data_IF_745953712061
#
_entry.id   IF_745953712061
#
_cell.length_a   1.000
_cell.length_b   1.000
_cell.length_c   1.000
_cell.angle_alpha   90.00
_cell.angle_beta   90.00
_cell.angle_gamma   90.00
#
_symmetry.space_group_name_H-M   'P 1'
#
loop_
_entity.id
_entity.type
_entity.pdbx_description
1 polymer ?
#
# COMPACT_ATOMS: atom_id res chain seq x y z
N UNK A 1 -33.75 24.81 30.55
CA UNK A 1 -32.87 24.76 28.92
C UNK A 1 -32.50 22.84 29.14
N UNK A 2 -32.72 22.10 28.70
CA UNK A 2 -31.64 20.71 28.85
C UNK A 2 -30.51 21.35 27.64
N UNK A 3 -29.18 20.56 27.98
CA UNK A 3 -28.56 20.75 27.07
C UNK A 3 -28.11 19.56 26.54
N UNK A 4 -28.64 19.52 24.66
CA UNK A 4 -28.26 18.96 23.83
C UNK A 4 -27.08 18.46 23.78
N UNK A 5 -26.40 17.21 24.80
CA UNK A 5 -24.76 16.74 24.43
C UNK A 5 -24.85 16.27 23.21
N UNK A 6 -24.28 16.94 22.20
CA UNK A 6 -24.15 16.54 20.96
C UNK A 6 -23.96 14.81 21.16
N UNK A 7 -24.75 14.15 20.80
CA UNK A 7 -24.74 13.44 20.58
C UNK A 7 -23.48 12.62 19.54
N UNK A 8 -23.04 13.29 18.51
CA UNK A 8 -22.54 12.86 17.77
C UNK A 8 -20.07 12.51 18.16
N UNK A 9 -20.24 13.35 19.00
CA UNK A 9 -19.12 13.96 19.53
C UNK A 9 -18.16 12.39 19.84
N UNK A 10 -19.07 11.22 20.66
CA UNK A 10 -18.25 9.94 20.94
C UNK A 10 -17.73 9.32 19.26
N UNK A 11 -18.79 9.18 18.24
CA UNK A 11 -18.75 8.90 16.86
C UNK A 11 -17.68 9.21 16.24
N UNK A 12 -17.49 10.85 15.93
CA UNK A 12 -16.41 11.78 15.52
C UNK A 12 -15.21 11.36 16.17
N UNK A 13 -15.03 11.83 17.34
CA UNK A 13 -13.77 11.49 18.15
C UNK A 13 -13.11 10.04 17.75
N UNK A 14 -14.22 8.78 17.75
CA UNK A 14 -13.54 7.28 17.22
C UNK A 14 -13.13 6.95 15.95
N UNK A 15 -13.89 8.09 15.04
CA UNK A 15 -12.98 8.25 13.79
C UNK A 15 -11.69 9.10 13.73
N UNK A 16 -11.92 9.61 13.99
CA UNK A 16 -10.55 10.89 14.76
C UNK A 16 -9.12 10.17 15.03
N UNK A 17 -9.56 8.85 16.55
CA UNK A 17 -8.61 8.47 17.16
C UNK A 17 -7.85 7.21 16.21
N UNK A 18 -8.75 6.64 15.38
CA UNK A 18 -8.19 5.34 14.87
C UNK A 18 -7.42 6.14 12.89
N UNK A 19 -5.87 4.98 13.46
CA UNK A 19 -5.09 5.71 12.22
C UNK A 19 -5.58 4.58 10.96
N UNK A 20 -5.26 5.71 9.91
CA UNK A 20 -5.49 5.08 9.19
C UNK A 20 -4.87 4.45 8.21
N UNK A 21 -5.01 3.08 7.36
CA UNK A 21 -3.76 2.20 6.95
C UNK A 21 -4.35 1.97 5.48
N UNK A 22 -3.83 2.56 4.61
CA UNK A 22 -3.77 2.59 3.44
C UNK A 22 -3.10 1.62 1.84
N UNK A 23 -3.55 0.37 1.98
CA UNK A 23 -3.57 -0.12 0.63
C UNK A 23 -3.94 0.16 -1.10
N UNK A 24 -3.03 0.22 -1.46
CA UNK A 24 -3.77 -0.05 -2.96
C UNK A 24 -3.99 -1.25 -4.03
N UNK A 25 -5.46 -1.98 -4.07
CA UNK A 25 -6.20 -2.85 -4.59
C UNK A 25 -5.92 -4.17 -3.24
N UNK A 26 -5.61 -3.56 -1.82
CA UNK A 26 -4.66 -4.93 -0.85
C UNK A 26 -6.30 -5.38 -0.67
N UNK A 27 -7.65 -5.12 -0.98
CA UNK A 27 -9.07 -6.27 -0.09
C UNK A 27 -8.81 -7.03 -1.24
N UNK A 28 -8.58 -7.21 -2.71
CA UNK A 28 -8.23 -7.97 -3.20
C UNK A 28 -7.01 -8.87 -3.07
N UNK A 29 -5.99 -8.75 -3.16
CA UNK A 29 -4.80 -9.18 -2.98
C UNK A 29 -3.96 -9.40 -1.65
N UNK A 30 -3.54 -8.12 -1.25
CA UNK A 30 -2.53 -8.52 0.10
C UNK A 30 -3.72 -9.03 1.19
N UNK A 31 -4.77 -8.58 1.41
CA UNK A 31 -5.82 -9.03 2.72
C UNK A 31 -5.80 -10.54 2.24
N UNK A 32 -6.14 -10.62 1.23
CA UNK A 32 -6.32 -12.13 0.95
C UNK A 32 -5.38 -13.03 1.21
N UNK A 33 -4.17 -12.51 1.03
CA UNK A 33 -2.96 -13.52 1.40
C UNK A 33 -2.74 -13.72 2.77
N UNK A 34 -2.91 -12.28 3.63
CA UNK A 34 -1.96 -12.48 5.24
C UNK A 34 -3.24 -12.13 5.94
N UNK A 35 -4.79 -12.15 5.97
CA UNK A 35 -6.11 -12.67 6.55
C UNK A 35 -6.07 -13.22 7.72
N UNK A 36 -5.49 -14.70 7.67
CA UNK A 36 -5.44 -15.66 9.04
C UNK A 36 -4.49 -14.74 9.82
N UNK A 37 -2.79 -14.55 9.54
CA UNK A 37 -2.35 -14.17 10.29
C UNK A 37 -2.40 -13.03 10.51
N UNK A 38 -2.90 -12.12 10.12
CA UNK A 38 -3.28 -10.57 10.23
C UNK A 38 -4.95 -10.55 11.42
N UNK A 39 -5.68 -11.38 11.20
CA UNK A 39 -6.79 -11.67 12.34
C UNK A 39 -6.40 -11.90 13.71
N UNK A 40 -5.24 -13.50 13.54
CA UNK A 40 -4.46 -14.08 14.52
C UNK A 40 -3.70 -12.36 15.73
N UNK A 41 -2.97 -11.77 14.90
CA UNK A 41 -2.08 -10.69 15.16
C UNK A 41 -2.95 -9.59 16.26
N UNK A 42 -4.37 -9.34 15.48
CA UNK A 42 -4.95 -8.05 15.52
C UNK A 42 -5.91 -8.45 16.60
N UNK A 43 -6.54 -9.59 17.07
CA UNK A 43 -6.97 -10.36 17.60
C UNK A 43 -8.78 -10.23 17.12
N UNK A 44 -9.74 -11.20 17.39
CA UNK A 44 -10.73 -10.80 16.19
C UNK A 44 -11.67 -10.16 17.84
N UNK A 45 -11.54 -9.79 19.05
CA UNK A 45 -12.46 -9.30 19.84
C UNK A 45 -12.30 -7.45 19.86
N UNK A 46 -10.66 -6.94 18.76
CA UNK A 46 -10.73 -5.96 18.54
C UNK A 46 -11.28 -5.20 17.86
N UNK A 47 -11.78 -6.35 16.76
CA UNK A 47 -12.56 -6.15 15.45
C UNK A 47 -13.45 -5.17 15.41
N UNK A 48 -13.63 -4.16 15.47
CA UNK A 48 -15.15 -2.91 14.78
C UNK A 48 -15.99 -3.62 14.19
N UNK A 49 -15.61 -3.19 13.14
CA UNK A 49 -16.26 -3.87 11.62
C UNK A 49 -15.18 -4.01 10.79
N UNK A 50 -15.80 -5.29 9.78
CA UNK A 50 -15.26 -5.56 8.46
C UNK A 50 -16.30 -5.17 7.30
N UNK A 51 -15.82 -4.76 6.54
CA UNK A 51 -16.53 -4.58 5.07
C UNK A 51 -16.49 -5.34 4.11
N UNK A 52 -17.03 -5.77 3.20
CA UNK A 52 -16.58 -6.60 1.91
C UNK A 52 -17.33 -6.43 0.75
N UNK A 53 -17.43 -6.02 0.03
CA UNK A 53 -18.40 -5.90 -1.64
C UNK A 53 -17.30 -5.58 -2.70
N UNK A 54 -17.25 -7.30 -3.53
CA UNK A 54 -16.52 -8.15 -3.23
C UNK A 54 -15.09 -8.76 -2.47
N UNK A 55 -14.51 -7.33 -2.32
CA UNK A 55 -13.11 -7.66 -1.50
C UNK A 55 -13.24 -7.07 -0.65
N UNK A 56 -11.99 -6.91 0.55
CA UNK A 56 -12.33 -6.19 1.52
C UNK A 56 -11.95 -4.86 1.17
N UNK A 57 -12.89 -4.21 1.79
CA UNK A 57 -13.26 -2.29 1.60
C UNK A 57 -12.52 -2.03 2.76
N UNK A 58 -13.06 -2.37 4.14
CA UNK A 58 -12.30 -2.07 5.18
C UNK A 58 -12.29 -2.58 6.47
N UNK A 59 -11.25 -2.47 7.30
CA UNK A 59 -10.70 -3.23 8.87
C UNK A 59 -11.37 -2.41 9.96
N UNK A 60 -11.81 -2.85 10.30
CA UNK A 60 -11.88 -1.36 11.47
C UNK A 60 -11.42 -1.79 13.07
N UNK A 61 -10.52 -1.74 13.62
CA UNK A 61 -10.07 -2.17 14.79
C UNK A 61 -10.93 -0.67 16.11
N UNK A 62 -9.94 -0.63 17.43
CA UNK A 62 -10.50 0.39 17.76
C UNK A 62 -9.11 1.27 17.67
N UNK A 63 -8.08 1.35 17.31
CA UNK A 63 -6.85 1.88 17.02
C UNK A 63 -6.61 2.21 15.66
N UNK A 64 -7.50 1.87 14.66
CA UNK A 64 -6.68 1.82 13.31
C UNK A 64 -7.87 1.27 12.42
N UNK A 65 -7.87 1.91 11.15
CA UNK A 65 -8.47 1.56 9.88
C UNK A 65 -8.06 1.07 8.66
N UNK A 66 -7.80 -0.07 8.47
CA UNK A 66 -6.98 -0.50 7.08
C UNK A 66 -8.13 -0.06 5.97
N UNK A 67 -7.83 0.25 5.12
CA UNK A 67 -8.78 0.86 4.04
C UNK A 67 -8.05 0.10 2.61
N UNK A 68 -8.78 0.41 1.73
CA UNK A 68 -8.36 -0.12 0.18
C UNK A 68 -8.71 1.33 -0.46
N UNK A 69 -8.00 2.18 -1.12
CA UNK A 69 -7.68 3.22 -1.84
C UNK A 69 -8.04 3.00 -2.92
N UNK A 70 -8.75 1.97 -3.38
CA UNK A 70 -8.83 2.00 -4.80
C UNK A 70 -10.67 2.14 -5.07
N UNK A 71 -11.33 1.75 -3.74
CA UNK A 71 -12.58 2.07 -3.43
C UNK A 71 -12.81 3.67 -3.46
N UNK A 72 -12.15 4.85 -3.71
CA UNK A 72 -12.37 6.26 -3.01
C UNK A 72 -11.51 6.92 -4.34
N UNK A 73 -11.51 5.96 -5.35
CA UNK A 73 -10.54 6.45 -6.78
C UNK A 73 -11.51 6.01 -7.71
N UNK A 74 -11.28 6.97 -9.08
CA UNK A 74 -11.90 6.47 -10.36
C UNK A 74 -11.84 5.17 -10.63
N UNK A 75 -12.69 4.27 -11.11
CA UNK A 75 -12.41 2.98 -11.36
C UNK A 75 -11.46 3.15 -12.65
N UNK A 76 -10.53 1.72 -12.51
CA UNK A 76 -9.48 1.28 -13.76
C UNK A 76 -8.43 2.57 -13.26
N UNK A 77 -8.06 3.22 -12.52
CA UNK A 77 -7.01 4.28 -12.13
C UNK A 77 -5.95 2.97 -11.76
N UNK A 78 -4.26 3.39 -12.13
CA UNK A 78 -3.35 2.30 -11.94
C UNK A 78 -3.07 2.84 -10.63
N UNK A 79 -2.19 2.43 -10.08
CA UNK A 79 -1.32 2.81 -9.15
C UNK A 79 -0.06 3.91 -9.52
N UNK A 80 0.13 3.90 -10.60
CA UNK A 80 1.55 5.07 -11.06
C UNK A 80 0.53 5.65 -11.20
N UNK A 81 -0.77 6.00 -11.93
CA UNK A 81 -1.65 7.45 -12.20
C UNK A 81 -1.82 7.84 -10.85
N UNK A 82 -2.53 7.56 -9.70
CA UNK A 82 -2.47 7.64 -8.27
C UNK A 82 -1.13 8.28 -7.93
N UNK A 83 0.05 7.66 -7.66
CA UNK A 83 1.23 8.18 -7.33
C UNK A 83 0.96 9.62 -8.29
N UNK A 84 1.38 9.96 -9.41
CA UNK A 84 1.69 11.01 -10.16
C UNK A 84 0.49 12.45 -9.80
N UNK A 85 -0.24 12.06 -9.47
CA UNK A 85 -1.50 12.60 -9.12
C UNK A 85 -1.14 13.30 -8.12
N UNK A 86 -0.50 13.12 -6.70
CA UNK A 86 -0.66 13.16 -5.51
C UNK A 86 0.89 13.66 -5.68
N UNK A 87 1.64 12.86 -5.95
CA UNK A 87 3.43 13.63 -6.36
C UNK A 87 4.00 14.84 -7.37
N UNK A 88 2.84 14.56 -8.20
CA UNK A 88 2.97 16.30 -9.42
C UNK A 88 4.40 15.31 -10.04
N UNK A 89 5.00 14.02 -10.31
CA UNK A 89 5.56 13.69 -11.71
C UNK A 89 7.00 14.30 -11.31
N UNK A 90 7.78 14.04 -12.22
CA UNK A 90 8.97 14.81 -12.61
C UNK A 90 9.08 16.20 -12.62
N UNK A 91 9.78 17.19 -11.64
CA UNK A 91 10.01 18.21 -11.68
C UNK A 91 11.21 18.90 -11.89
N UNK A 92 12.66 17.62 -11.84
CA UNK A 92 13.77 17.62 -11.60
C UNK A 92 14.44 17.07 -12.98
N UNK A 93 15.42 18.01 -12.96
CA UNK A 93 16.87 17.20 -14.11
C UNK A 93 17.43 15.92 -12.97
N UNK A 94 17.64 15.63 -11.84
CA UNK A 94 17.74 14.77 -11.68
C UNK A 94 16.51 13.73 -11.40
N UNK A 95 16.66 12.67 -12.36
CA UNK A 95 15.62 11.64 -12.69
C UNK A 95 15.87 10.50 -11.32
N UNK A 96 17.05 10.40 -10.95
CA UNK A 96 17.36 9.06 -10.28
C UNK A 96 17.44 9.48 -8.87
N UNK A 97 17.61 10.52 -8.18
CA UNK A 97 18.13 11.05 -6.86
C UNK A 97 16.98 11.48 -6.35
N UNK A 98 16.00 12.45 -7.16
CA UNK A 98 14.79 12.94 -6.80
C UNK A 98 13.31 12.43 -6.58
N UNK A 99 13.16 13.06 -5.13
CA UNK A 99 12.02 12.42 -4.39
C UNK A 99 10.16 12.81 -5.50
N UNK A 100 10.69 13.70 -5.74
CA UNK A 100 9.54 14.17 -6.88
C UNK A 100 9.26 13.64 -8.30
N UNK A 101 9.53 12.97 -8.15
CA UNK A 101 9.92 11.97 -9.43
C UNK A 101 9.43 10.33 -8.96
N UNK A 102 8.80 10.42 -7.46
CA UNK A 102 8.54 9.27 -6.36
C UNK A 102 7.72 7.99 -7.55
N UNK A 103 7.85 7.38 -7.77
CA UNK A 103 6.55 6.33 -8.97
C UNK A 103 6.62 4.80 -7.97
N UNK A 104 6.16 4.28 -8.67
CA UNK A 104 6.56 2.36 -8.23
C UNK A 104 7.50 1.97 -8.06
N UNK A 105 7.78 1.29 -6.81
CA UNK A 105 8.72 0.67 -6.47
C UNK A 105 9.30 -0.68 -7.62
N UNK A 106 10.50 -0.92 -7.58
CA UNK A 106 10.59 -1.91 -8.69
C UNK A 106 11.02 -2.82 -7.30
N UNK A 107 10.62 -4.00 -7.92
CA UNK A 107 10.81 -5.60 -7.38
C UNK A 107 11.08 -6.59 -7.81
N UNK A 108 12.04 -7.40 -7.89
CA UNK A 108 13.05 -8.18 -8.04
C UNK A 108 11.73 -9.78 -7.95
N UNK A 109 10.34 -9.51 -8.43
CA UNK A 109 9.46 -10.47 -8.08
C UNK A 109 10.17 -12.01 -8.51
N UNK A 110 10.64 -12.72 -9.60
CA UNK A 110 11.20 -13.76 -9.71
C UNK A 110 12.45 -14.28 -9.27
N UNK A 111 13.44 -13.68 -8.28
CA UNK A 111 14.68 -13.05 -7.54
C UNK A 111 14.03 -14.19 -6.52
N UNK A 112 13.01 -13.59 -5.80
CA UNK A 112 12.59 -14.07 -4.38
C UNK A 112 11.86 -14.55 -4.37
N UNK A 113 12.62 -16.27 -3.99
CA UNK A 113 11.87 -17.74 -4.23
C UNK A 113 12.03 -18.01 -2.94
N UNK A 114 12.42 -17.76 -1.53
CA UNK A 114 12.46 -17.92 -0.27
C UNK A 114 12.87 -16.76 0.65
N UNK A 115 12.38 -16.95 1.52
CA UNK A 115 12.56 -15.64 2.77
C UNK A 115 14.03 -15.71 3.25
N UNK A 116 15.04 -16.44 2.56
CA UNK A 116 16.37 -15.77 3.23
C UNK A 116 16.96 -14.80 1.69
N UNK A 117 16.08 -14.94 1.30
CA UNK A 117 16.56 -14.15 0.04
C UNK A 117 16.35 -12.35 0.84
N UNK A 118 15.16 -12.57 1.48
CA UNK A 118 15.08 -11.13 2.58
C UNK A 118 16.02 -10.82 3.19
N UNK A 119 16.89 -11.34 3.48
CA UNK A 119 18.15 -11.16 4.36
C UNK A 119 19.47 -10.89 3.56
N UNK A 120 19.60 -10.73 2.53
CA UNK A 120 20.54 -10.12 1.67
C UNK A 120 20.88 -8.60 1.96
N UNK A 121 22.65 -8.25 2.05
CA UNK A 121 22.67 -7.05 2.12
C UNK A 121 22.87 -6.05 0.80
N UNK A 122 22.60 -6.78 -0.13
CA UNK A 122 22.84 -6.16 -1.62
C UNK A 122 22.10 -6.45 -2.08
N UNK A 123 22.16 -5.47 -3.79
CA UNK A 123 20.75 -5.43 -4.79
C UNK A 123 21.04 -6.91 -5.38
N UNK A 124 20.11 -7.27 -5.93
CA UNK A 124 20.56 -8.18 -6.98
C UNK A 124 21.32 -7.67 -8.38
N UNK A 125 21.40 -8.53 -8.70
CA UNK A 125 22.11 -8.25 -10.39
C UNK A 125 20.74 -7.71 -11.28
N UNK A 126 20.99 -6.92 -12.16
CA UNK A 126 20.10 -5.98 -12.72
C UNK A 126 19.20 -7.03 -13.61
N UNK A 127 19.53 -8.44 -13.85
CA UNK A 127 18.77 -9.54 -14.52
C UNK A 127 17.67 -10.19 -13.56
N UNK A 128 17.74 -10.09 -12.27
CA UNK A 128 16.86 -10.39 -11.24
C UNK A 128 15.54 -9.90 -11.21
N UNK A 129 15.58 -8.65 -11.93
CA UNK A 129 14.73 -7.83 -11.97
C UNK A 129 13.89 -8.16 -13.35
N UNK A 130 14.15 -8.95 -14.37
CA UNK A 130 13.38 -9.80 -15.97
C UNK A 130 12.33 -9.94 -15.28
N UNK A 131 11.12 -9.55 -16.12
CA UNK A 131 9.65 -10.58 -15.85
C UNK A 131 9.60 -11.42 -16.94
N UNK A 132 9.36 -12.28 -16.68
CA UNK A 132 8.61 -13.64 -17.95
C UNK A 132 7.35 -13.83 -17.97
N UNK A 133 6.44 -13.18 -17.06
CA UNK A 133 5.44 -12.67 -17.30
C UNK A 133 4.81 -11.70 -18.30
N UNK A 134 5.71 -10.45 -18.30
CA UNK A 134 5.52 -9.26 -18.87
C UNK A 134 6.78 -9.45 -20.33
N UNK A 135 7.34 -10.23 -19.98
CA UNK A 135 8.54 -10.39 -21.44
C UNK A 135 9.71 -8.88 -21.30
N UNK A 136 9.69 -8.57 -19.72
CA UNK A 136 10.20 -7.10 -20.20
C UNK A 136 11.82 -7.16 -18.83
N UNK A 137 12.64 -6.34 -19.43
CA UNK A 137 13.49 -6.09 -18.78
C UNK A 137 13.77 -4.50 -18.00
N UNK A 138 14.23 -4.40 -16.63
CA UNK A 138 14.46 -2.96 -16.23
C UNK A 138 15.39 -1.94 -17.03
N UNK A 139 15.34 -1.02 -17.23
CA UNK A 139 16.27 0.03 -17.81
C UNK A 139 17.54 0.43 -17.08
N UNK A 140 18.44 0.87 -17.51
CA UNK A 140 19.57 1.09 -16.55
C UNK A 140 19.53 2.18 -15.81
N UNK A 141 18.47 2.89 -16.19
CA UNK A 141 18.13 4.44 -15.21
C UNK A 141 17.18 4.07 -13.82
N UNK A 142 16.42 2.92 -14.05
CA UNK A 142 15.56 2.23 -13.39
C UNK A 142 16.70 1.47 -12.27
N UNK A 143 17.67 0.72 -12.85
CA UNK A 143 18.29 0.04 -11.99
C UNK A 143 19.23 0.81 -11.27
N UNK A 144 19.71 2.09 -11.24
CA UNK A 144 20.53 3.06 -10.68
C UNK A 144 19.59 3.69 -9.71
N UNK A 145 18.53 3.67 -10.09
CA UNK A 145 17.74 4.42 -9.08
C UNK A 145 17.29 3.41 -8.02
N UNK A 146 17.28 2.00 -8.15
CA UNK A 146 16.97 0.96 -6.84
C UNK A 146 18.30 1.21 -6.63
N UNK A 147 19.37 1.47 -6.63
CA UNK A 147 20.57 1.93 -5.29
C UNK A 147 20.61 3.06 -4.66
N UNK A 148 19.45 3.64 -5.16
CA UNK A 148 19.51 4.89 -4.26
C UNK A 148 18.24 4.65 -2.95
N UNK A 149 17.08 3.81 -3.14
CA UNK A 149 16.18 3.40 -2.29
C UNK A 149 16.63 2.49 -1.36
#
# INVERSE_FOLDING_TARGET
MSDVQRSDYGKLKQQLDQVPVFGFNSGRYDINLIKKDLFAVIGTDNIKSVIKNPSYMCIATSGMKMLDITNYIPAGTSYDKYLTTYLGGYKCDDKIRCVCGLGKGLFPYEYITAFNVLNQTAIPPKSAFDSKLRGTSITSDDYERVKFV
#
